data_IF_250471412285
#
_entry.id   IF_250471412285
#
_cell.length_a   1.000
_cell.length_b   1.000
_cell.length_c   1.000
_cell.angle_alpha   90.00
_cell.angle_beta   90.00
_cell.angle_gamma   90.00
#
_symmetry.space_group_name_H-M   'P 1'
#
loop_
_entity.id
_entity.type
_entity.pdbx_description
1 polymer ?
#
# COMPACT_ATOMS: atom_id res chain seq x y z
N UNK A 1 19.22 14.06 -15.48
CA UNK A 1 19.46 15.18 -15.17
C UNK A 1 19.27 15.25 -13.20
N UNK A 2 20.71 16.24 -13.15
CA UNK A 2 20.55 16.20 -11.37
C UNK A 2 20.09 17.65 -10.81
N UNK A 3 18.88 17.28 -9.68
CA UNK A 3 18.66 18.74 -9.75
C UNK A 3 18.39 18.65 -7.67
N UNK A 4 18.31 19.38 -7.23
CA UNK A 4 18.26 19.37 -6.01
C UNK A 4 16.79 19.27 -5.20
N UNK A 5 15.79 19.58 -6.09
CA UNK A 5 14.85 19.65 -5.61
C UNK A 5 13.98 18.19 -5.94
N UNK A 6 13.23 17.77 -5.00
CA UNK A 6 12.13 16.83 -5.40
C UNK A 6 11.76 17.02 -6.70
N UNK A 7 12.16 15.56 -8.02
CA UNK A 7 11.69 15.73 -8.96
C UNK A 7 9.76 16.27 -8.87
N UNK A 8 9.81 17.40 -9.49
CA UNK A 8 8.34 17.30 -10.07
C UNK A 8 7.52 17.27 -11.15
N UNK A 9 8.40 16.23 -11.78
CA UNK A 9 8.72 15.76 -13.10
C UNK A 9 8.49 13.96 -13.17
N UNK A 10 7.20 13.45 -12.81
CA UNK A 10 6.59 12.20 -14.14
C UNK A 10 7.86 11.97 -14.81
N UNK A 11 8.59 11.24 -14.72
CA UNK A 11 8.81 11.01 -16.21
C UNK A 11 8.26 10.21 -16.95
N UNK A 12 7.90 10.39 -18.10
CA UNK A 12 7.85 9.31 -19.47
C UNK A 12 8.25 8.44 -19.28
N UNK A 13 7.44 6.87 -19.30
CA UNK A 13 7.75 5.68 -19.44
C UNK A 13 8.99 5.72 -20.43
N UNK A 14 10.23 5.44 -20.06
CA UNK A 14 11.37 5.38 -21.54
C UNK A 14 11.25 4.18 -22.37
N UNK A 15 10.63 2.76 -21.81
CA UNK A 15 10.17 1.47 -22.54
C UNK A 15 9.23 1.28 -21.38
N UNK A 16 8.37 0.87 -22.58
CA UNK A 16 6.73 -0.14 -22.18
C UNK A 16 6.73 -1.22 -23.32
N UNK A 17 6.94 -1.94 -21.69
CA UNK A 17 7.27 -3.79 -22.31
C UNK A 17 6.09 -4.29 -21.59
N UNK A 18 5.36 -5.62 -22.41
CA UNK A 18 4.88 -6.47 -21.45
C UNK A 18 5.45 -7.37 -20.75
N UNK A 19 5.06 -8.01 -19.51
CA UNK A 19 6.15 -9.53 -18.61
C UNK A 19 6.86 -10.50 -19.63
N UNK A 20 6.68 -10.42 -20.63
CA UNK A 20 6.45 -11.56 -21.73
C UNK A 20 8.24 -10.78 -22.65
N UNK A 21 8.01 -9.87 -22.75
CA UNK A 21 8.84 -8.89 -23.63
C UNK A 21 10.09 -8.56 -22.91
N UNK A 22 9.62 -8.28 -21.65
CA UNK A 22 11.04 -8.09 -20.35
C UNK A 22 11.81 -9.48 -20.44
N UNK A 23 11.04 -10.53 -20.04
CA UNK A 23 11.81 -11.58 -20.18
C UNK A 23 12.68 -12.02 -21.46
N UNK A 24 12.22 -11.28 -22.68
CA UNK A 24 12.57 -12.03 -23.64
C UNK A 24 13.82 -11.27 -23.76
N UNK A 25 14.17 -9.97 -23.06
CA UNK A 25 15.40 -9.23 -23.07
C UNK A 25 16.49 -9.63 -22.85
N UNK A 26 15.97 -10.57 -21.81
CA UNK A 26 17.52 -11.43 -20.62
C UNK A 26 17.44 -13.06 -21.54
N UNK A 27 16.37 -13.47 -22.10
CA UNK A 27 16.71 -14.69 -23.22
C UNK A 27 17.11 -14.62 -24.68
N UNK A 28 16.99 -13.91 -25.41
CA UNK A 28 17.37 -13.49 -26.66
C UNK A 28 18.52 -12.86 -26.58
N UNK A 29 19.44 -13.15 -27.85
CA UNK A 29 21.02 -12.29 -27.80
C UNK A 29 20.75 -11.46 -29.05
N UNK A 30 20.50 -10.48 -28.83
CA UNK A 30 20.92 -9.53 -30.27
C UNK A 30 21.21 -7.99 -29.58
N UNK A 31 21.34 -7.21 -30.39
CA UNK A 31 21.77 -5.77 -30.24
C UNK A 31 21.71 -4.84 -29.71
N UNK A 32 19.66 -4.98 -29.52
CA UNK A 32 18.86 -4.17 -28.81
C UNK A 32 18.79 -4.59 -27.27
N UNK A 33 18.89 -5.74 -27.30
CA UNK A 33 18.23 -6.59 -26.05
C UNK A 33 20.19 -6.68 -24.92
N UNK A 34 21.00 -6.38 -25.68
CA UNK A 34 22.14 -5.76 -24.65
C UNK A 34 22.50 -4.60 -24.65
N UNK A 35 22.22 -3.75 -25.42
CA UNK A 35 22.04 -2.23 -24.83
C UNK A 35 20.68 -2.15 -24.12
N UNK A 36 19.84 -2.77 -24.14
CA UNK A 36 18.37 -2.74 -22.23
C UNK A 36 19.72 -3.36 -21.37
N UNK A 37 20.61 -4.20 -20.94
CA UNK A 37 20.71 -4.77 -19.95
C UNK A 37 21.86 -3.77 -19.95
N UNK A 38 22.56 -3.14 -20.57
CA UNK A 38 23.29 -1.98 -20.54
C UNK A 38 22.96 -0.92 -19.44
N UNK A 39 22.02 0.01 -20.65
CA UNK A 39 21.91 1.05 -20.75
C UNK A 39 21.04 1.42 -20.04
N UNK A 40 20.64 1.08 -18.57
CA UNK A 40 18.96 1.38 -18.12
C UNK A 40 17.73 0.80 -18.47
N UNK A 41 16.91 0.79 -17.75
CA UNK A 41 16.11 1.32 -16.53
C UNK A 41 16.89 1.14 -15.14
N UNK A 42 16.92 2.03 -14.35
CA UNK A 42 17.87 1.85 -13.05
C UNK A 42 16.29 1.90 -12.47
N UNK A 43 15.04 2.03 -12.31
CA UNK A 43 13.53 2.08 -11.98
C UNK A 43 12.52 1.42 -12.77
N UNK A 44 12.14 0.37 -12.49
CA UNK A 44 11.14 -0.27 -12.71
C UNK A 44 9.82 -0.29 -11.87
N UNK A 45 8.46 -0.18 -13.05
CA UNK A 45 7.38 -0.37 -12.57
C UNK A 45 6.87 -1.63 -13.40
N UNK A 46 6.37 -2.38 -12.44
CA UNK A 46 5.55 -4.26 -12.85
C UNK A 46 3.86 -3.42 -12.43
N UNK A 47 3.36 -3.24 -13.74
CA UNK A 47 1.73 -2.91 -13.50
C UNK A 47 1.10 -4.04 -13.57
N UNK A 48 0.14 -4.39 -13.27
CA UNK A 48 -1.12 -5.88 -13.73
C UNK A 48 -2.20 -4.83 -13.24
N UNK A 49 -2.90 -5.08 -14.46
CA UNK A 49 -4.47 -4.56 -14.74
C UNK A 49 -5.17 -5.29 -15.07
N UNK A 50 -6.22 -5.95 -14.05
CA UNK A 50 -7.07 -6.76 -14.73
C UNK A 50 -8.06 -6.31 -15.05
N UNK A 51 -8.34 -6.60 -16.44
CA UNK A 51 -9.24 -5.84 -17.71
C UNK A 51 -10.92 -7.07 -17.72
N UNK A 52 -11.73 -6.34 -17.21
CA UNK A 52 -13.15 -7.09 -16.93
C UNK A 52 -13.40 -8.20 -17.63
N UNK A 53 -13.07 -8.69 -18.99
CA UNK A 53 -13.18 -10.24 -19.61
C UNK A 53 -11.74 -10.55 -19.35
N UNK A 54 -10.56 -9.92 -18.85
CA UNK A 54 -9.28 -10.71 -19.25
C UNK A 54 -8.87 -11.63 -17.89
N UNK A 55 -9.51 -12.13 -17.57
CA UNK A 55 -8.71 -12.80 -15.96
C UNK A 55 -7.41 -14.17 -16.67
N UNK A 56 -7.82 -14.60 -17.49
CA UNK A 56 -6.28 -15.41 -17.82
C UNK A 56 -5.23 -14.84 -18.11
N UNK A 57 -5.02 -13.94 -18.98
CA UNK A 57 -4.03 -13.30 -18.97
C UNK A 57 -3.39 -12.32 -17.99
N UNK A 58 -4.45 -11.99 -16.97
CA UNK A 58 -3.97 -11.19 -16.01
C UNK A 58 -3.38 -12.51 -15.01
N UNK A 59 -3.97 -13.28 -14.76
CA UNK A 59 -3.23 -14.33 -14.31
C UNK A 59 -1.98 -14.98 -14.32
N UNK A 60 -1.85 -15.21 -16.26
CA UNK A 60 -0.39 -15.54 -17.20
C UNK A 60 0.39 -14.14 -16.54
N UNK A 61 0.52 -13.15 -16.82
CA UNK A 61 1.24 -12.57 -16.25
C UNK A 61 1.51 -12.68 -15.14
N UNK A 62 1.37 -12.47 -13.94
CA UNK A 62 1.34 -12.70 -12.28
C UNK A 62 2.14 -14.04 -12.03
N UNK A 63 2.17 -14.75 -12.77
CA UNK A 63 2.88 -16.27 -13.33
C UNK A 63 4.01 -16.12 -13.98
N UNK A 64 3.93 -15.42 -14.89
CA UNK A 64 5.00 -15.01 -15.52
C UNK A 64 6.40 -14.10 -15.16
N UNK A 65 5.56 -13.05 -14.04
CA UNK A 65 6.18 -12.54 -13.46
C UNK A 65 6.90 -13.04 -12.05
N UNK A 66 6.26 -14.24 -11.17
CA UNK A 66 6.82 -14.68 -10.10
C UNK A 66 8.04 -15.64 -10.77
N UNK A 67 7.84 -16.12 -12.07
CA UNK A 67 9.21 -16.72 -12.40
C UNK A 67 10.64 -16.14 -13.54
N UNK A 68 10.33 -14.72 -13.55
CA UNK A 68 11.39 -14.00 -13.84
C UNK A 68 11.93 -13.45 -12.47
N UNK A 69 11.17 -13.22 -11.59
CA UNK A 69 11.46 -12.67 -9.89
C UNK A 69 12.31 -14.20 -8.99
N UNK A 70 12.01 -15.53 -9.84
CA UNK A 70 12.95 -16.78 -9.21
C UNK A 70 13.81 -16.58 -9.61
N UNK A 71 15.08 -17.08 -8.58
CA UNK A 71 16.28 -16.87 -8.39
C UNK A 71 16.82 -18.05 -9.08
N UNK A 72 16.28 -19.32 -9.41
CA UNK A 72 16.50 -20.56 -10.01
C UNK A 72 16.50 -20.34 -11.72
N UNK A 73 15.27 -20.11 -12.00
CA UNK A 73 14.93 -20.47 -13.74
C UNK A 73 15.94 -18.62 -14.83
N UNK A 74 16.30 -17.71 -13.84
CA UNK A 74 16.54 -16.52 -15.06
C UNK A 74 17.58 -15.97 -14.44
N UNK A 75 18.96 -16.14 -14.27
CA UNK A 75 19.91 -15.79 -13.76
C UNK A 75 20.41 -14.33 -13.56
N UNK A 76 20.30 -13.91 -15.82
CA UNK A 76 20.00 -13.09 -16.09
C UNK A 76 19.58 -11.65 -15.72
N UNK A 77 18.25 -11.87 -15.17
CA UNK A 77 17.16 -11.28 -14.59
C UNK A 77 17.85 -10.90 -13.32
N UNK A 78 18.31 -11.78 -12.43
CA UNK A 78 19.13 -11.58 -11.12
C UNK A 78 19.96 -10.86 -11.22
N UNK A 79 21.06 -10.91 -12.43
CA UNK A 79 21.98 -9.75 -12.12
C UNK A 79 21.58 -8.52 -12.84
N UNK A 80 20.79 -8.32 -13.22
CA UNK A 80 19.86 -7.11 -14.07
C UNK A 80 19.30 -6.16 -12.66
N UNK A 81 18.47 -7.19 -12.11
CA UNK A 81 18.04 -6.56 -10.50
C UNK A 81 18.85 -6.32 -9.44
N UNK A 82 20.40 -7.28 -9.59
CA UNK A 82 21.33 -7.19 -8.32
C UNK A 82 22.10 -5.83 -9.05
N UNK A 83 22.38 -5.23 -10.21
CA UNK A 83 23.31 -4.62 -10.39
C UNK A 83 22.80 -2.83 -11.09
N UNK A 84 21.64 -3.19 -11.54
CA UNK A 84 21.06 -1.96 -12.56
C UNK A 84 19.84 -1.43 -12.00
N UNK A 85 19.28 -2.15 -11.41
CA UNK A 85 17.82 -1.88 -10.58
C UNK A 85 18.64 -0.94 -9.61
N UNK A 86 17.74 0.06 -8.97
CA UNK A 86 18.00 0.39 -7.82
C UNK A 86 16.40 0.94 -7.07
N UNK A 87 15.92 1.25 -7.78
CA UNK A 87 14.25 0.90 -7.16
C UNK A 87 13.45 0.47 -8.15
N UNK A 88 12.50 -0.19 -7.64
CA UNK A 88 10.89 -1.01 -7.84
C UNK A 88 9.93 -0.13 -7.38
N UNK A 89 8.28 -0.54 -8.06
CA UNK A 89 7.03 -0.04 -7.84
C UNK A 89 6.47 -1.36 -8.08
N UNK A 90 5.62 -1.62 -7.70
CA UNK A 90 4.91 -3.02 -7.68
C UNK A 90 3.49 -2.95 -7.50
N UNK A 91 2.51 -3.12 -8.97
CA UNK A 91 1.29 -2.67 -8.55
C UNK A 91 0.40 -3.88 -9.41
N UNK A 92 -0.28 -3.96 -8.26
CA UNK A 92 -1.63 -4.76 -8.80
C UNK A 92 -3.14 -4.31 -8.50
N UNK A 93 -4.05 -4.07 -9.64
CA UNK A 93 -5.29 -3.92 -9.36
C UNK A 93 -5.76 -4.98 -10.07
N UNK A 94 -6.72 -6.02 -9.82
CA UNK A 94 -7.07 -7.39 -10.06
C UNK A 94 -8.31 -6.94 -10.35
N UNK A 95 -9.01 -5.54 -9.90
CA UNK A 95 -10.42 -5.40 -10.04
C UNK A 95 -11.74 -6.17 -9.85
N UNK A 96 -11.64 -6.34 -8.51
CA UNK A 96 -12.66 -7.45 -7.90
C UNK A 96 -14.24 -7.55 -8.48
N UNK A 97 -14.44 -8.45 -9.10
CA UNK A 97 -15.91 -8.62 -9.86
C UNK A 97 -16.27 -9.94 -8.69
N UNK A 98 -17.36 -9.34 -8.61
CA UNK A 98 -18.23 -10.73 -7.45
C UNK A 98 -18.52 -12.32 -8.23
N UNK A 99 -18.17 -12.75 -9.34
CA UNK A 99 -18.70 -13.89 -10.43
C UNK A 99 -17.58 -14.81 -10.50
N UNK A 100 -16.48 -14.52 -10.16
CA UNK A 100 -14.87 -15.52 -10.97
C UNK A 100 -14.62 -16.20 -9.83
N UNK A 101 -13.67 -17.05 -9.74
CA UNK A 101 -12.90 -18.19 -8.87
C UNK A 101 -12.30 -17.31 -7.75
N UNK A 102 -12.81 -17.14 -7.07
CA UNK A 102 -11.59 -16.20 -5.99
C UNK A 102 -10.77 -17.20 -5.45
N UNK A 103 -10.30 -18.05 -5.34
CA UNK A 103 -9.41 -18.73 -4.76
C UNK A 103 -7.97 -19.07 -5.58
N UNK A 104 -8.33 -18.60 -6.89
CA UNK A 104 -6.93 -19.24 -7.67
C UNK A 104 -6.42 -17.44 -8.01
N UNK A 105 -7.58 -16.46 -8.16
CA UNK A 105 -6.85 -15.20 -7.64
C UNK A 105 -6.35 -15.01 -6.61
N UNK A 106 -6.67 -15.08 -5.48
CA UNK A 106 -6.00 -14.62 -4.05
C UNK A 106 -5.12 -15.61 -4.37
N UNK A 107 -4.60 -16.36 -4.14
CA UNK A 107 -3.45 -17.53 -4.34
C UNK A 107 -2.68 -16.83 -5.12
N UNK A 108 -2.82 -16.22 -6.25
CA UNK A 108 -1.33 -15.95 -7.54
C UNK A 108 -0.75 -14.54 -6.53
N UNK A 109 -1.92 -13.98 -5.89
CA UNK A 109 -1.37 -12.17 -5.20
C UNK A 109 -0.93 -12.40 -4.23
N UNK A 110 -1.25 -13.14 -3.28
CA UNK A 110 -0.62 -13.91 -2.10
C UNK A 110 0.82 -14.74 -2.41
N UNK A 111 0.71 -15.19 -3.75
CA UNK A 111 2.46 -16.07 -4.08
C UNK A 111 2.85 -15.01 -4.63
N UNK A 112 2.55 -13.69 -5.19
CA UNK A 112 3.71 -12.78 -5.78
C UNK A 112 4.25 -11.94 -4.29
N UNK A 113 3.30 -11.78 -3.62
CA UNK A 113 3.90 -11.08 -2.25
C UNK A 113 4.92 -11.87 -1.81
N UNK A 114 4.67 -13.32 -1.42
CA UNK A 114 5.41 -14.17 -0.99
C UNK A 114 6.55 -14.10 -1.72
N UNK A 115 6.66 -13.93 -2.66
CA UNK A 115 7.80 -14.49 -3.61
C UNK A 115 9.02 -13.04 -3.52
N UNK A 116 8.37 -12.04 -3.66
CA UNK A 116 8.91 -10.65 -3.65
C UNK A 116 9.40 -10.76 -2.38
N UNK A 117 8.84 -10.71 -1.00
CA UNK A 117 9.64 -10.90 0.23
C UNK A 117 10.55 -11.46 0.62
N UNK A 118 10.67 -12.56 -0.28
CA UNK A 118 11.62 -13.84 -0.15
C UNK A 118 12.90 -13.05 -1.40
N UNK A 119 12.29 -12.24 -2.11
CA UNK A 119 13.78 -12.03 -2.54
C UNK A 119 14.48 -11.03 -2.39
N UNK A 120 15.82 -11.29 -1.68
CA UNK A 120 17.00 -10.65 -1.27
C UNK A 120 17.41 -9.25 -1.91
N UNK A 121 17.20 -9.55 -3.01
CA UNK A 121 17.85 -8.32 -4.12
C UNK A 121 16.55 -7.25 -4.14
N UNK A 122 15.55 -7.85 -4.63
CA UNK A 122 14.53 -6.63 -4.44
C UNK A 122 13.97 -6.22 -3.34
N UNK A 123 13.46 -6.71 -1.79
CA UNK A 123 12.94 -5.90 -0.87
C UNK A 123 13.71 -5.06 -0.38
N UNK A 124 14.54 -4.28 -0.62
CA UNK A 124 15.20 -3.14 -0.29
C UNK A 124 15.08 -2.06 -1.68
N UNK A 125 14.47 -2.65 -2.88
CA UNK A 125 14.35 -1.75 -3.52
C UNK A 125 13.11 -1.28 -4.41
N UNK A 126 12.40 -2.15 -3.69
CA UNK A 126 10.03 -2.06 -3.51
C UNK A 126 10.19 -0.91 -2.43
N UNK A 127 10.12 0.94 -3.36
CA UNK A 127 9.63 1.78 -2.72
C UNK A 127 7.99 1.62 -2.42
N UNK A 128 7.27 1.65 -3.83
CA UNK A 128 6.06 1.76 -4.03
C UNK A 128 5.53 -0.23 -4.02
N UNK A 129 4.51 -0.35 -3.53
CA UNK A 129 3.55 -1.12 -3.40
C UNK A 129 2.04 -0.95 -3.37
N UNK A 130 1.42 -1.16 -4.76
CA UNK A 130 -0.08 -1.41 -4.70
C UNK A 130 -0.43 -2.81 -5.06
N UNK A 131 -1.73 -3.17 -4.15
CA UNK A 131 -2.51 -4.68 -4.29
C UNK A 131 -4.07 -4.34 -3.88
N UNK A 132 -4.36 -3.78 -4.92
CA UNK A 132 -6.19 -3.36 -4.62
C UNK A 132 -7.08 -3.76 -5.51
N UNK A 133 -8.17 -3.87 -5.55
CA UNK A 133 -9.57 -4.91 -5.90
C UNK A 133 -9.43 -6.18 -5.31
N UNK A 134 -8.61 -6.47 -4.79
CA UNK A 134 -8.74 -8.26 -4.49
C UNK A 134 -9.60 -8.37 -3.20
N UNK A 135 -9.33 -10.03 -2.93
CA UNK A 135 -10.23 -10.47 -2.40
C UNK A 135 -9.12 -11.23 -0.59
N UNK A 136 -8.05 -10.76 -0.65
CA UNK A 136 -6.85 -11.17 0.09
C UNK A 136 -7.41 -10.84 1.35
N UNK A 137 -8.03 -9.97 1.73
CA UNK A 137 -8.64 -9.80 3.04
C UNK A 137 -9.68 -10.76 3.37
N UNK A 138 -10.18 -11.96 3.17
CA UNK A 138 -10.91 -13.18 3.20
C UNK A 138 -9.65 -14.19 4.06
N UNK A 139 -8.61 -14.39 3.53
CA UNK A 139 -7.43 -15.53 3.84
C UNK A 139 -6.21 -14.86 4.49
N UNK A 140 -6.03 -15.52 5.59
CA UNK A 140 -5.00 -15.73 6.29
C UNK A 140 -4.30 -14.42 6.38
N UNK A 141 -5.08 -13.24 6.96
CA UNK A 141 -4.35 -12.11 7.19
C UNK A 141 -3.02 -11.75 8.12
N UNK A 142 -3.42 -12.63 9.08
CA UNK A 142 -2.46 -12.31 10.03
C UNK A 142 -1.09 -12.70 9.47
N UNK A 143 -0.99 -13.75 9.07
CA UNK A 143 -0.02 -14.69 8.24
C UNK A 143 0.83 -13.37 7.08
N UNK A 144 0.35 -12.73 5.84
CA UNK A 144 0.37 -12.47 4.76
C UNK A 144 0.45 -11.24 5.16
N UNK A 145 0.10 -10.45 5.85
CA UNK A 145 0.38 -9.09 6.59
C UNK A 145 1.76 -8.53 7.01
N UNK A 146 2.23 -9.48 7.35
CA UNK A 146 3.95 -9.87 8.26
C UNK A 146 4.80 -9.74 7.62
N UNK A 147 4.63 -10.18 5.77
CA UNK A 147 5.36 -10.34 5.01
C UNK A 147 6.18 -8.42 4.85
N UNK A 148 4.85 -7.62 5.21
CA UNK A 148 5.89 -6.27 4.43
C UNK A 148 6.59 -5.41 5.14
N UNK A 149 6.97 -6.08 5.89
CA UNK A 149 8.45 -5.79 7.28
C UNK A 149 9.32 -6.19 6.71
N UNK A 150 9.30 -6.77 5.27
CA UNK A 150 10.71 -7.00 4.60
C UNK A 150 10.95 -6.22 3.62
N UNK A 151 9.66 -5.38 3.31
CA UNK A 151 10.34 -4.09 2.67
C UNK A 151 10.65 -3.12 3.00
N UNK A 152 12.27 -3.30 3.57
CA UNK A 152 12.87 -2.14 4.07
C UNK A 152 13.03 -1.05 3.73
N UNK A 153 12.43 -1.06 2.16
CA UNK A 153 12.72 0.49 1.45
C UNK A 153 10.73 1.54 0.59
N UNK A 154 9.80 0.28 1.86
CA UNK A 154 8.95 0.86 1.19
C UNK A 154 8.11 2.00 1.80
N UNK A 155 7.96 3.12 1.01
CA UNK A 155 7.92 4.78 1.73
C UNK A 155 5.98 4.55 1.03
N UNK A 156 5.55 3.67 0.09
CA UNK A 156 4.17 4.10 -0.05
C UNK A 156 3.41 2.11 -0.44
N UNK A 157 2.46 2.27 0.58
CA UNK A 157 1.70 1.26 0.63
C UNK A 157 0.10 1.35 0.51
N UNK A 158 -0.51 1.11 -0.50
CA UNK A 158 -1.72 1.00 -0.88
C UNK A 158 -2.39 -0.46 -1.20
N UNK A 159 -2.99 -0.82 -0.25
CA UNK A 159 -3.75 -2.21 -0.03
C UNK A 159 -5.52 -1.86 0.46
N UNK A 160 -6.16 -0.76 -0.17
CA UNK A 160 -7.26 -0.46 -0.43
C UNK A 160 -7.97 -1.91 -1.10
N UNK A 161 -9.44 -1.59 -1.12
CA UNK A 161 -10.42 -2.63 -2.09
C UNK A 161 -9.91 -4.09 -1.94
N UNK A 162 -9.48 -4.95 -0.77
CA UNK A 162 -9.04 -5.92 -0.27
C UNK A 162 -9.65 -6.56 0.97
N UNK A 163 -10.66 -5.89 1.21
CA UNK A 163 -12.40 -6.71 1.88
C UNK A 163 -11.63 -6.75 3.01
N UNK A 164 -10.33 -6.14 3.80
CA UNK A 164 -9.56 -5.74 5.07
C UNK A 164 -10.99 -5.49 6.24
N UNK A 165 -11.15 -6.37 7.15
CA UNK A 165 -11.46 -6.06 8.50
C UNK A 165 -10.68 -6.00 9.22
N UNK A 166 -11.33 -4.97 11.00
CA UNK A 166 -10.02 -5.78 12.02
C UNK A 166 -9.93 -6.80 12.47
N UNK A 167 -10.85 -8.06 12.53
CA UNK A 167 -11.35 -9.24 13.04
C UNK A 167 -10.78 -10.45 11.82
N UNK A 168 -9.83 -11.51 12.23
CA UNK A 168 -9.71 -12.06 11.58
C UNK A 168 -9.02 -13.26 12.49
N UNK A 169 -9.53 -14.58 11.87
CA UNK A 169 -8.94 -15.69 12.89
C UNK A 169 -8.79 -15.80 14.49
N UNK A 170 -10.58 -15.19 14.54
CA UNK A 170 -10.78 -14.63 15.93
C UNK A 170 -9.76 -14.23 16.89
N UNK A 171 -9.15 -13.29 16.38
CA UNK A 171 -8.22 -11.91 16.64
C UNK A 171 -9.49 -10.97 16.49
N UNK A 172 -9.58 -9.92 17.44
CA UNK A 172 -10.20 -8.78 17.66
C UNK A 172 -9.62 -7.58 16.89
N UNK A 173 -8.70 -7.79 16.61
CA UNK A 173 -7.79 -6.45 16.10
C UNK A 173 -6.29 -7.12 15.67
N UNK A 174 -5.91 -7.46 14.48
CA UNK A 174 -5.17 -8.06 13.75
C UNK A 174 -3.98 -7.13 13.42
N UNK A 175 -4.38 -5.87 13.71
CA UNK A 175 -3.58 -4.76 13.21
C UNK A 175 -2.96 -4.16 14.53
N UNK A 176 -3.85 -4.35 15.42
CA UNK A 176 -2.96 -3.79 17.03
C UNK A 176 -1.72 -4.54 17.70
N UNK A 177 -1.96 -5.97 17.00
CA UNK A 177 -0.76 -7.18 17.71
C UNK A 177 0.36 -6.70 18.14
N UNK A 178 0.70 -6.65 17.18
CA UNK A 178 2.27 -6.88 16.46
C UNK A 178 2.72 -5.60 14.89
N UNK A 179 3.83 -4.83 15.66
CA UNK A 179 4.33 -4.13 14.32
C UNK A 179 4.25 -5.01 12.83
N UNK A 180 3.40 -5.07 11.61
CA UNK A 180 3.48 -5.52 10.42
C UNK A 180 4.00 -4.65 9.18
N UNK A 181 3.93 -3.14 9.81
CA UNK A 181 4.50 -2.56 8.46
C UNK A 181 6.06 -2.10 8.98
N UNK A 182 6.48 -1.73 7.54
CA UNK A 182 8.16 -1.44 7.79
C UNK A 182 8.22 0.22 8.13
N UNK A 183 9.35 0.71 8.79
CA UNK A 183 9.49 1.53 9.63
C UNK A 183 9.58 2.79 8.98
N UNK A 184 9.96 3.09 7.83
CA UNK A 184 9.71 3.98 6.95
C UNK A 184 8.85 4.38 5.85
N UNK A 185 7.19 3.69 5.93
CA UNK A 185 6.03 3.63 5.38
C UNK A 185 5.95 5.36 5.62
N UNK A 186 5.57 6.20 4.75
CA UNK A 186 5.25 7.20 4.79
C UNK A 186 3.28 7.48 4.21
N UNK A 187 2.90 6.51 3.56
CA UNK A 187 2.24 6.80 3.05
C UNK A 187 1.47 5.12 3.09
N UNK A 188 -0.13 4.97 3.72
CA UNK A 188 -0.51 3.88 3.65
C UNK A 188 -2.09 4.25 3.50
N UNK A 189 -2.12 3.87 2.37
CA UNK A 189 -4.26 3.77 1.70
C UNK A 189 -4.77 2.25 2.54
N UNK A 190 -5.69 2.28 3.45
CA UNK A 190 -6.61 1.31 4.07
C UNK A 190 -8.01 1.55 3.44
N UNK A 191 -8.28 2.43 1.99
CA UNK A 191 -9.32 2.81 2.00
C UNK A 191 -10.68 1.42 1.16
N UNK A 192 -11.29 1.77 1.37
CA UNK A 192 -12.82 0.94 0.82
C UNK A 192 -12.72 -0.70 1.50
N UNK A 193 -12.11 -0.95 2.27
CA UNK A 193 -12.15 -1.80 3.10
C UNK A 193 -13.58 -1.80 4.30
N UNK A 194 -13.46 -2.94 5.16
CA UNK A 194 -14.79 -3.03 6.26
C UNK A 194 -13.59 -2.80 7.56
N UNK A 195 -12.83 -1.95 7.81
CA UNK A 195 -12.70 -1.80 9.31
C UNK A 195 -13.89 -1.01 10.04
N UNK A 196 -13.83 -1.68 10.79
CA UNK A 196 -15.39 -1.00 12.47
C UNK A 196 -14.91 0.13 12.77
N UNK A 197 -13.34 -0.25 13.92
CA UNK A 197 -12.82 0.51 14.89
C UNK A 197 -11.67 0.96 14.47
N UNK A 198 -10.98 1.88 15.14
CA UNK A 198 -9.36 2.24 15.23
C UNK A 198 -9.34 2.35 16.26
N UNK A 199 -8.86 1.34 17.14
CA UNK A 199 -7.72 0.71 18.34
C UNK A 199 -6.55 1.98 18.25
N UNK A 200 -6.48 1.93 19.89
CA UNK A 200 -5.20 2.67 20.22
C UNK A 200 -4.11 1.49 19.89
N UNK A 201 -4.35 0.59 19.87
CA UNK A 201 -3.15 -1.09 20.25
C UNK A 201 -2.69 -0.65 18.25
N UNK A 202 -4.07 -0.79 17.28
CA UNK A 202 -3.50 -0.32 15.91
C UNK A 202 -2.72 0.68 15.54
N UNK A 203 -2.63 1.61 16.38
CA UNK A 203 -2.08 3.25 16.36
C UNK A 203 -0.77 3.11 16.60
N UNK A 204 -0.74 2.46 17.96
CA UNK A 204 0.63 2.11 18.31
C UNK A 204 1.54 1.44 17.56
N UNK A 205 0.99 0.21 16.67
CA UNK A 205 1.53 -0.44 15.55
C UNK A 205 2.55 0.15 14.20
N UNK A 206 1.56 1.35 13.52
CA UNK A 206 1.80 1.91 12.46
C UNK A 206 3.29 2.78 13.00
N UNK A 207 3.68 2.90 11.84
CA UNK A 207 5.51 3.40 11.69
C UNK A 207 5.16 4.95 11.99
N UNK A 208 5.61 5.92 12.75
CA UNK A 208 5.86 6.93 13.59
C UNK A 208 6.19 7.72 12.11
N UNK A 209 6.76 7.29 10.87
CA UNK A 209 7.42 8.25 9.95
C UNK A 209 6.11 8.24 8.71
N UNK A 210 5.11 7.51 9.12
CA UNK A 210 3.96 7.63 8.59
C UNK A 210 2.94 8.90 8.47
N UNK A 211 3.01 9.59 6.97
CA UNK A 211 2.39 11.15 6.91
C UNK A 211 0.84 10.96 6.23
N UNK A 212 0.70 10.20 5.72
CA UNK A 212 -0.79 10.12 5.11
C UNK A 212 -1.38 8.85 5.38
N UNK A 213 -2.42 8.87 6.36
CA UNK A 213 -3.40 7.62 6.69
C UNK A 213 -4.70 7.62 6.24
N UNK A 214 -4.93 6.83 4.97
CA UNK A 214 -6.13 6.88 4.12
C UNK A 214 -7.34 5.67 4.92
N UNK A 215 -8.34 6.04 5.36
CA UNK A 215 -9.14 5.09 6.17
C UNK A 215 -10.66 5.32 5.34
N UNK A 216 -10.43 6.13 4.35
CA UNK A 216 -12.31 6.66 3.98
C UNK A 216 -12.64 5.17 3.11
N UNK A 217 -14.11 5.41 3.09
CA UNK A 217 -15.55 4.10 2.29
C UNK A 217 -14.61 2.86 3.49
N UNK A 218 -14.76 3.09 4.44
CA UNK A 218 -14.63 1.98 5.58
C UNK A 218 -16.17 2.07 6.25
N UNK A 219 -16.20 0.93 7.38
CA UNK A 219 -17.40 1.34 8.53
C UNK A 219 -17.48 1.50 9.90
N UNK A 220 -16.50 2.47 9.86
CA UNK A 220 -15.37 2.65 11.04
C UNK A 220 -16.63 3.80 11.80
N UNK A 221 -17.20 3.11 13.27
CA UNK A 221 -18.20 3.50 13.86
C UNK A 221 -17.27 3.90 14.88
N UNK A 222 -16.33 4.29 15.78
CA UNK A 222 -15.57 3.81 16.86
C UNK A 222 -14.13 4.05 16.29
N UNK A 223 -13.09 5.25 17.20
CA UNK A 223 -11.68 5.28 17.13
C UNK A 223 -12.11 5.57 18.81
N UNK A 224 -11.16 4.75 19.17
CA UNK A 224 -10.40 4.63 20.67
C UNK A 224 -9.78 6.18 20.90
N UNK A 225 -9.74 6.61 21.97
CA UNK A 225 -9.19 7.90 22.71
C UNK A 225 -8.11 7.53 23.25
N UNK A 226 -7.30 8.26 22.26
CA UNK A 226 -5.73 8.53 22.45
C UNK A 226 -5.29 9.52 21.86
N UNK A 227 -4.02 10.28 22.31
CA UNK A 227 -3.45 11.16 21.32
C UNK A 227 -2.85 10.79 20.06
N UNK A 228 -3.52 10.88 18.93
CA UNK A 228 -2.83 10.63 17.97
C UNK A 228 -1.50 11.35 17.43
N UNK A 229 -1.31 12.49 17.98
CA UNK A 229 -0.42 13.47 17.62
C UNK A 229 0.79 12.60 17.96
N UNK A 230 1.11 12.18 19.25
CA UNK A 230 1.75 11.48 20.22
C UNK A 230 2.25 10.26 19.43
N UNK A 231 1.09 9.21 19.06
CA UNK A 231 1.82 7.74 18.50
C UNK A 231 2.15 7.91 17.07
N UNK A 232 1.63 9.21 16.44
CA UNK A 232 1.88 9.19 14.81
C UNK A 232 2.69 10.73 14.29
N UNK A 233 3.53 11.34 14.73
CA UNK A 233 4.13 13.22 15.35
C UNK A 233 4.43 13.41 13.68
N UNK A 234 4.14 12.29 12.77
CA UNK A 234 4.89 12.89 11.37
C UNK A 234 3.63 12.93 10.59
N UNK A 235 2.21 12.38 11.58
CA UNK A 235 1.04 12.70 10.55
C UNK A 235 0.67 13.70 10.14
N UNK A 236 0.71 13.94 8.82
CA UNK A 236 0.19 15.22 8.39
C UNK A 236 -1.38 15.32 7.55
N UNK A 237 -1.87 13.79 7.10
CA UNK A 237 -3.45 13.58 6.90
C UNK A 237 -3.97 12.02 7.35
N UNK A 238 -4.96 12.48 7.55
CA UNK A 238 -5.79 11.43 8.61
C UNK A 238 -7.15 11.33 8.09
N UNK A 239 -7.55 10.39 6.84
CA UNK A 239 -8.55 10.83 5.91
C UNK A 239 -9.64 9.62 6.32
N UNK A 240 -10.41 10.38 7.06
CA UNK A 240 -12.04 9.13 7.55
C UNK A 240 -13.21 9.63 6.59
N UNK A 241 -13.06 9.98 5.71
CA UNK A 241 -14.57 10.71 4.75
C UNK A 241 -14.82 8.81 4.40
N UNK A 242 -16.51 9.48 4.71
CA UNK A 242 -17.02 8.04 4.21
C UNK A 242 -17.11 6.70 5.04
N UNK A 243 -17.20 7.31 6.57
CA UNK A 243 -17.20 6.82 7.42
C UNK A 243 -19.09 6.44 8.18
N UNK A 244 -18.93 5.62 9.57
CA UNK A 244 -20.22 5.37 10.34
C UNK A 244 -20.27 6.11 12.05
N UNK A 245 -18.68 6.98 11.75
CA UNK A 245 -18.27 8.14 12.97
C UNK A 245 -20.14 8.72 13.03
N UNK A 246 -20.61 8.67 14.53
CA UNK A 246 -21.46 9.43 15.44
C UNK A 246 -20.85 10.40 15.88
N UNK A 247 -20.10 9.91 16.57
CA UNK A 247 -18.99 11.14 17.66
C UNK A 247 -17.70 10.44 17.47
N UNK A 248 -17.09 11.69 18.09
CA UNK A 248 -15.38 11.66 18.00
C UNK A 248 -14.82 12.31 19.13
N UNK A 249 -13.94 12.09 19.65
CA UNK A 249 -13.19 12.83 21.12
C UNK A 249 -12.44 13.95 20.56
N UNK A 250 -12.61 15.15 20.83
CA UNK A 250 -11.38 16.27 20.37
C UNK A 250 -10.54 16.09 21.09
N UNK A 251 -10.17 15.20 22.34
CA UNK A 251 -9.33 15.09 22.66
C UNK A 251 -8.08 14.32 22.34
N UNK A 252 -8.87 13.14 20.88
CA UNK A 252 -7.92 12.59 20.11
C UNK A 252 -7.17 13.50 19.63
N UNK A 253 -7.24 14.72 19.05
CA UNK A 253 -6.11 15.76 17.92
C UNK A 253 -5.77 16.67 19.55
N UNK A 254 -5.60 16.16 20.26
CA UNK A 254 -4.79 17.35 21.78
C UNK A 254 -3.61 17.85 21.42
N UNK A 255 -2.56 16.69 20.35
CA UNK A 255 -1.24 17.23 20.05
C UNK A 255 -1.38 17.04 18.80
N UNK A 256 -2.13 17.37 17.90
CA UNK A 256 -2.35 17.26 16.27
C UNK A 256 -1.79 18.99 16.04
N UNK A 257 -0.79 19.28 15.43
CA UNK A 257 -0.64 21.17 14.96
C UNK A 257 0.15 21.28 13.83
N UNK A 258 -0.58 21.88 13.02
CA UNK A 258 -0.38 22.87 12.09
C UNK A 258 -0.60 22.54 11.14
N UNK A 259 0.15 21.69 9.76
CA UNK A 259 0.09 21.02 8.42
C UNK A 259 -1.38 20.12 8.52
N UNK A 260 -1.45 19.61 9.85
CA UNK A 260 -2.19 18.52 10.28
C UNK A 260 -3.70 18.86 9.52
N UNK A 261 -4.21 17.94 8.44
CA UNK A 261 -5.64 17.57 7.58
C UNK A 261 -6.52 16.45 8.57
N UNK A 262 -7.87 16.93 8.88
CA UNK A 262 -8.24 15.77 9.08
C UNK A 262 -9.28 15.74 8.24
N UNK A 263 -9.85 14.61 7.53
CA UNK A 263 -11.46 14.53 6.70
C UNK A 263 -12.34 13.70 7.09
N UNK A 264 -13.39 14.06 7.41
CA UNK A 264 -14.88 13.51 8.36
C UNK A 264 -15.85 13.29 7.50
N UNK A 265 -15.99 14.21 6.00
CA UNK A 265 -17.00 14.54 4.72
C UNK A 265 -17.60 13.25 5.09
N UNK A 266 -19.05 13.66 5.08
CA UNK A 266 -20.09 12.22 4.90
C UNK A 266 -19.73 10.92 5.97
N UNK A 267 -19.76 11.55 7.26
CA UNK A 267 -19.96 10.63 8.24
C UNK A 267 -21.23 11.01 8.90
N UNK A 268 -21.56 10.50 10.65
CA UNK A 268 -22.72 10.54 10.99
C UNK A 268 -22.86 11.88 12.60
N UNK A 269 -22.12 12.32 12.05
CA UNK A 269 -20.99 13.14 13.85
C UNK A 269 -22.59 14.36 13.57
N UNK A 270 -22.54 13.95 14.58
CA UNK A 270 -23.57 15.24 15.67
C UNK A 270 -22.51 16.76 15.20
N UNK A 271 -23.90 18.12 15.22
CA UNK A 271 -23.31 19.07 14.68
C UNK A 271 -22.56 19.81 15.82
N UNK A 272 -22.76 19.38 17.53
CA UNK A 272 -22.20 19.91 18.40
C UNK A 272 -20.90 19.39 19.05
N UNK A 273 -20.90 17.79 18.26
CA UNK A 273 -19.61 17.09 18.68
C UNK A 273 -18.75 17.60 16.97
N UNK A 274 -18.65 18.02 16.52
CA UNK A 274 -18.53 18.47 15.02
C UNK A 274 -17.68 19.56 15.77
N UNK A 275 -18.61 20.84 16.13
CA UNK A 275 -17.71 22.08 16.48
C UNK A 275 -17.25 21.87 17.69
N UNK A 276 -16.87 20.84 18.40
CA UNK A 276 -15.94 20.78 19.77
C UNK A 276 -14.80 20.33 18.93
N UNK A 277 -14.37 19.33 17.86
CA UNK A 277 -13.30 19.03 16.86
C UNK A 277 -13.36 20.40 16.08
N UNK A 278 -13.97 21.66 15.93
CA UNK A 278 -13.59 22.72 15.33
C UNK A 278 -12.88 23.42 16.48
N UNK A 279 -13.60 23.61 17.25
CA UNK A 279 -12.39 24.00 18.35
C UNK A 279 -11.19 23.20 18.60
N UNK A 280 -11.17 22.32 18.98
CA UNK A 280 -10.05 21.84 19.01
C UNK A 280 -8.92 22.29 17.92
N UNK A 281 -9.11 22.02 17.08
CA UNK A 281 -8.44 22.29 15.47
C UNK A 281 -8.02 23.53 15.39
N UNK A 282 -8.93 24.70 15.80
CA UNK A 282 -8.61 26.07 15.51
C UNK A 282 -7.53 26.52 16.72
N UNK A 283 -7.81 26.30 18.01
CA UNK A 283 -7.26 26.05 19.20
C UNK A 283 -5.53 24.99 18.69
N UNK A 284 -5.08 24.40 17.98
CA UNK A 284 -4.28 23.56 17.74
C UNK A 284 -3.32 24.02 16.16
N UNK A 285 -4.09 24.72 15.64
CA UNK A 285 -3.60 25.25 14.36
C UNK A 285 -4.00 24.32 13.39
N UNK A 286 -4.68 22.96 12.80
CA UNK A 286 -4.75 21.96 12.23
C UNK A 286 -5.78 22.41 11.48
N UNK A 287 -6.57 21.83 10.39
CA UNK A 287 -7.04 21.73 9.24
C UNK A 287 -8.38 20.75 9.74
N UNK A 288 -9.46 20.73 9.34
CA UNK A 288 -10.85 19.84 9.45
C UNK A 288 -11.77 19.92 7.99
N UNK A 289 -11.79 19.30 7.59
CA UNK A 289 -12.63 19.25 6.33
C UNK A 289 -13.77 18.25 6.52
N UNK A 290 -14.91 18.46 6.27
CA UNK A 290 -16.45 18.23 6.64
C UNK A 290 -16.53 18.42 5.79
#
# INVERSE_FOLDING_TARGET
MITNDEPNQVFENEVLLTVDSFGERFLIENRENSLFRCIRPNYVEFVFTRQVFDYRMFMTNLYTFNELISTEKYPRVQEYFATKILQLSFYIDANLMMIENPDSLTTIILKNLLDLSRNDLLVNKVKKMTIRGTDIGNIYVPQWTRLFRRFKSLEYLDISQNLLQNNHDGCIDVWGIEKRLPDYLQVLHLDWNFFTHISKDMLIQLPQSLKILSLNNNEIEIIEICSIGELLPNLIELDLKHNHLSFISPEIFSDCKGDFVLHLEANKLDPANLEDVRRMANKNGFKVVY
#
